data_IF_580220855872
#
_entry.id   IF_580220855872
#
_cell.length_a   1.000
_cell.length_b   1.000
_cell.length_c   1.000
_cell.angle_alpha   90.00
_cell.angle_beta   90.00
_cell.angle_gamma   90.00
#
_symmetry.space_group_name_H-M   'P 1'
#
loop_
_entity.id
_entity.type
_entity.pdbx_description
1 polymer ?
#
# COMPACT_ATOMS: atom_id res chain seq x y z
N UNK A 1 -31.01 49.85 60.89
CA UNK A 1 -31.37 49.16 59.56
C UNK A 1 -30.00 49.56 58.25
N UNK A 2 -29.52 48.73 58.79
CA UNK A 2 -29.18 47.94 57.44
C UNK A 2 -28.89 48.18 55.98
N UNK A 3 -27.46 47.95 55.20
CA UNK A 3 -26.95 47.06 55.20
C UNK A 3 -25.12 47.19 54.24
N UNK A 4 -23.83 46.63 54.49
CA UNK A 4 -23.64 46.55 53.07
C UNK A 4 -23.59 45.59 52.17
N UNK A 5 -23.33 46.03 50.97
CA UNK A 5 -23.27 44.90 49.53
C UNK A 5 -22.04 44.04 50.16
N UNK A 6 -21.79 42.83 50.04
CA UNK A 6 -20.49 42.22 50.15
C UNK A 6 -20.82 40.85 48.71
N UNK A 7 -19.82 40.68 48.33
CA UNK A 7 -19.52 39.43 47.57
C UNK A 7 -19.89 39.19 45.93
N UNK A 8 -18.72 39.09 45.29
CA UNK A 8 -18.41 38.17 44.16
C UNK A 8 -19.12 37.65 43.53
N UNK A 9 -18.70 38.26 42.12
CA UNK A 9 -19.19 37.52 41.01
C UNK A 9 -18.13 36.43 40.89
N UNK A 10 -18.13 35.20 41.12
CA UNK A 10 -17.07 34.01 40.68
C UNK A 10 -17.50 34.43 38.77
N UNK A 11 -16.71 34.56 38.35
CA UNK A 11 -16.64 33.91 36.76
C UNK A 11 -16.85 32.34 36.57
N UNK A 12 -17.84 31.74 36.42
CA UNK A 12 -17.74 30.44 35.98
C UNK A 12 -17.42 30.56 34.89
N UNK A 13 -16.40 29.41 35.01
CA UNK A 13 -15.65 28.78 33.65
C UNK A 13 -16.34 28.27 32.52
N UNK A 14 -16.03 29.19 31.10
CA UNK A 14 -16.53 28.54 29.66
C UNK A 14 -15.68 27.44 29.69
N UNK A 15 -15.60 26.44 29.94
CA UNK A 15 -15.17 24.86 29.61
C UNK A 15 -15.30 25.13 28.11
N UNK A 16 -14.28 25.14 27.56
CA UNK A 16 -14.18 25.39 25.94
C UNK A 16 -14.69 23.45 25.32
N UNK A 17 -15.57 23.39 24.85
CA UNK A 17 -16.13 21.92 24.87
C UNK A 17 -15.29 21.46 24.12
N UNK A 18 -14.10 20.11 24.63
CA UNK A 18 -13.45 19.52 24.25
C UNK A 18 -13.71 18.64 22.57
N UNK A 19 -13.50 19.28 21.80
CA UNK A 19 -14.04 18.46 20.61
C UNK A 19 -14.18 17.10 20.89
N UNK A 20 -15.54 16.62 20.92
CA UNK A 20 -15.42 14.79 20.42
C UNK A 20 -14.61 14.39 20.34
N UNK A 21 -13.39 13.64 20.51
CA UNK A 21 -12.54 12.85 20.27
C UNK A 21 -13.30 11.28 19.75
N UNK A 22 -13.16 10.77 18.69
CA UNK A 22 -13.37 9.74 18.21
C UNK A 22 -12.22 8.63 18.67
N UNK A 23 -12.76 7.76 19.98
CA UNK A 23 -12.28 6.69 20.41
C UNK A 23 -11.03 7.37 21.19
N UNK A 24 -10.88 8.54 21.62
CA UNK A 24 -9.97 9.52 22.37
C UNK A 24 -8.88 9.73 21.56
N UNK A 25 -8.82 9.42 20.28
CA UNK A 25 -7.32 9.15 19.42
C UNK A 25 -7.41 10.34 18.13
N UNK A 26 -8.98 10.77 18.01
CA UNK A 26 -9.16 11.49 16.54
C UNK A 26 -9.90 13.04 16.65
N UNK A 27 -9.54 14.14 16.76
CA UNK A 27 -10.15 14.78 16.42
C UNK A 27 -11.30 14.72 15.06
N UNK A 28 -12.52 14.90 15.14
CA UNK A 28 -13.31 14.60 13.75
C UNK A 28 -13.82 16.21 13.47
N UNK A 29 -13.28 16.99 12.10
CA UNK A 29 -13.61 17.92 11.46
C UNK A 29 -14.67 17.71 10.52
N UNK A 30 -13.96 18.58 9.23
CA UNK A 30 -15.21 18.74 8.30
C UNK A 30 -15.58 17.31 7.53
N UNK A 31 -16.95 16.87 6.99
CA UNK A 31 -17.76 16.06 6.48
C UNK A 31 -16.46 16.31 4.65
N UNK A 32 -15.72 14.88 3.97
CA UNK A 32 -15.29 15.50 2.83
C UNK A 32 -16.11 14.60 1.68
N UNK A 33 -17.07 13.51 2.14
CA UNK A 33 -17.79 12.51 1.61
C UNK A 33 -19.07 12.12 1.98
N UNK A 34 -19.74 11.78 1.32
CA UNK A 34 -20.98 11.40 1.50
C UNK A 34 -21.41 9.75 0.62
N UNK A 35 -21.30 8.88 0.59
CA UNK A 35 -22.36 8.00 0.04
C UNK A 35 -23.21 7.19 0.69
N UNK A 36 -23.98 5.95 -0.34
CA UNK A 36 -24.90 5.25 0.40
C UNK A 36 -24.77 4.69 1.67
N UNK A 37 -23.51 3.99 1.90
CA UNK A 37 -23.25 3.29 3.38
C UNK A 37 -22.27 4.13 3.97
N UNK A 38 -21.44 4.83 3.48
CA UNK A 38 -20.59 5.24 4.36
C UNK A 38 -20.66 7.07 4.54
N UNK A 39 -19.72 7.72 5.46
CA UNK A 39 -19.80 8.86 5.44
C UNK A 39 -18.11 9.23 5.63
N UNK A 40 -17.37 10.20 4.96
CA UNK A 40 -16.20 10.12 5.10
C UNK A 40 -15.72 11.69 6.11
N UNK A 41 -15.34 11.88 6.64
CA UNK A 41 -14.44 12.58 7.56
C UNK A 41 -13.07 13.18 7.45
N UNK A 42 -12.73 14.42 7.18
CA UNK A 42 -11.06 14.54 7.32
C UNK A 42 -11.31 14.47 9.12
N UNK A 43 -10.19 14.47 9.93
CA UNK A 43 -9.72 14.07 11.11
C UNK A 43 -8.29 14.68 11.17
N UNK A 44 -8.20 14.49 12.19
CA UNK A 44 -6.63 15.14 13.08
C UNK A 44 -6.11 13.83 14.16
N UNK A 45 -4.92 13.18 14.14
CA UNK A 45 -4.65 12.31 14.84
C UNK A 45 -3.93 13.18 16.19
N UNK A 46 -4.40 13.23 17.32
CA UNK A 46 -4.25 14.23 18.39
C UNK A 46 -2.72 13.97 18.72
N UNK A 47 -2.17 12.73 18.57
CA UNK A 47 -0.65 12.61 18.78
C UNK A 47 0.49 13.10 18.41
N UNK A 48 -0.12 12.71 16.61
CA UNK A 48 1.05 12.84 15.82
C UNK A 48 1.02 14.55 15.06
N UNK A 49 -0.40 15.10 15.37
CA UNK A 49 -0.75 16.40 14.73
C UNK A 49 -1.06 16.16 13.19
N UNK A 50 -0.90 14.69 12.67
CA UNK A 50 -1.62 14.32 10.96
C UNK A 50 -2.83 14.94 10.36
N UNK A 51 -3.46 15.25 9.77
CA UNK A 51 -4.68 15.25 9.03
C UNK A 51 -4.60 13.45 8.20
N UNK A 52 -6.05 12.93 9.00
CA UNK A 52 -6.37 12.10 8.36
C UNK A 52 -8.03 12.13 7.67
N UNK A 53 -8.41 10.97 6.61
CA UNK A 53 -9.43 10.71 6.52
C UNK A 53 -10.30 9.29 6.99
N UNK A 54 -11.51 9.63 7.91
CA UNK A 54 -12.06 8.79 8.02
C UNK A 54 -13.53 8.36 8.00
N UNK A 55 -13.45 6.91 7.49
CA UNK A 55 -14.51 6.52 6.48
C UNK A 55 -15.19 5.74 7.50
N UNK A 56 -16.49 5.93 7.52
CA UNK A 56 -17.12 5.57 8.83
C UNK A 56 -18.68 5.05 8.09
N UNK A 57 -18.48 3.54 8.69
CA UNK A 57 -19.40 2.21 7.80
C UNK A 57 -20.51 2.06 9.53
N UNK A 58 -21.52 1.91 8.35
CA UNK A 58 -22.66 0.67 9.84
C UNK A 58 -22.54 -0.32 9.82
N UNK A 59 -22.14 -1.26 11.26
CA UNK A 59 -22.14 -2.67 11.08
C UNK A 59 -23.59 -3.23 10.91
N UNK A 60 -24.82 -2.84 11.23
CA UNK A 60 -25.74 -3.49 10.90
C UNK A 60 -25.92 -3.24 9.35
N UNK A 61 -25.61 -2.36 8.91
CA UNK A 61 -26.01 -2.56 7.14
C UNK A 61 -24.77 -4.07 6.59
N UNK A 62 -23.97 -4.34 7.39
CA UNK A 62 -22.86 -5.06 6.94
C UNK A 62 -23.36 -6.60 7.19
N UNK A 63 -24.25 -6.70 8.28
CA UNK A 63 -24.30 -8.08 9.42
C UNK A 63 -25.21 -9.24 8.63
N UNK A 64 -25.86 -8.51 7.74
CA UNK A 64 -26.67 -9.22 7.23
C UNK A 64 -26.41 -10.15 6.36
N UNK A 65 -25.22 -10.51 5.68
CA UNK A 65 -24.60 -10.98 4.31
C UNK A 65 -23.74 -12.29 4.41
N UNK A 66 -23.32 -12.61 5.97
CA UNK A 66 -22.91 -13.73 6.49
C UNK A 66 -21.03 -13.97 5.53
N UNK A 67 -20.77 -12.72 4.98
CA UNK A 67 -19.40 -12.23 4.22
C UNK A 67 -18.25 -12.34 4.88
N UNK A 68 -18.45 -11.66 5.95
CA UNK A 68 -17.56 -11.15 7.46
C UNK A 68 -15.96 -11.78 7.38
N UNK A 69 -16.28 -12.87 7.12
CA UNK A 69 -14.98 -13.71 6.95
C UNK A 69 -14.10 -12.97 5.31
N UNK A 70 -14.62 -12.82 4.73
CA UNK A 70 -14.35 -12.27 3.56
C UNK A 70 -13.60 -10.28 3.63
N UNK A 71 -14.69 -10.14 4.25
CA UNK A 71 -14.22 -8.97 4.37
C UNK A 71 -13.09 -8.58 5.31
N UNK A 72 -13.08 -9.26 6.32
CA UNK A 72 -12.02 -9.01 7.30
C UNK A 72 -10.38 -9.55 6.50
N UNK A 73 -10.44 -10.45 5.76
CA UNK A 73 -9.55 -10.99 4.76
C UNK A 73 -9.02 -10.00 3.78
N UNK A 74 -9.72 -9.01 3.51
CA UNK A 74 -9.50 -8.06 2.14
C UNK A 74 -8.96 -7.06 3.11
N UNK A 75 -9.48 -6.50 3.76
CA UNK A 75 -8.88 -5.59 5.07
C UNK A 75 -8.29 -6.03 5.55
N UNK A 76 -7.14 -7.18 6.19
CA UNK A 76 -6.10 -7.63 6.47
C UNK A 76 -5.02 -7.55 5.64
N UNK A 77 -5.39 -7.59 3.87
CA UNK A 77 -4.03 -7.33 2.99
C UNK A 77 -4.58 -6.09 2.97
N UNK A 78 -5.05 -5.12 2.66
CA UNK A 78 -5.40 -3.60 2.40
C UNK A 78 -4.41 -2.93 3.34
N UNK A 79 -4.16 -3.37 4.97
CA UNK A 79 -3.61 -3.06 6.05
C UNK A 79 -2.30 -3.21 5.65
N UNK A 80 -1.47 -4.30 5.07
CA UNK A 80 -0.20 -4.52 4.48
C UNK A 80 0.16 -4.16 2.78
N UNK A 81 -1.29 -3.39 1.93
CA UNK A 81 -1.00 -2.34 0.91
C UNK A 81 -0.46 -1.19 1.24
N UNK A 82 1.00 -0.80 0.57
CA UNK A 82 1.77 0.31 0.48
C UNK A 82 2.09 0.30 -1.18
N UNK A 83 1.48 1.28 -1.63
CA UNK A 83 1.73 1.46 -3.24
C UNK A 83 1.82 3.25 -3.52
N UNK A 84 2.75 3.83 -3.96
CA UNK A 84 2.36 5.48 -3.75
C UNK A 84 1.10 5.80 -4.53
N UNK A 85 0.60 5.44 -6.11
CA UNK A 85 -0.86 5.09 -6.12
C UNK A 85 -1.72 4.79 -5.42
N UNK A 86 -2.03 4.35 -4.26
CA UNK A 86 -3.09 3.86 -3.67
C UNK A 86 -3.17 4.61 -2.01
N UNK A 87 -3.85 4.68 -1.93
CA UNK A 87 -4.46 5.59 -0.38
C UNK A 87 -4.01 4.59 0.34
N UNK A 88 -3.19 5.23 1.41
CA UNK A 88 -2.92 4.38 2.58
C UNK A 88 -3.41 3.87 3.24
N UNK A 89 -4.39 2.93 3.68
CA UNK A 89 -4.73 2.50 5.24
C UNK A 89 -4.05 2.50 6.08
N UNK A 90 -4.09 3.38 6.98
CA UNK A 90 -3.44 3.26 8.17
C UNK A 90 -4.17 2.41 9.38
N UNK A 91 -5.03 2.64 9.77
CA UNK A 91 -6.06 1.36 11.12
C UNK A 91 -7.25 1.46 10.99
N UNK A 92 -8.00 0.35 11.61
CA UNK A 92 -9.26 0.04 11.23
C UNK A 92 -9.70 0.59 12.54
N UNK A 93 -10.52 0.93 12.85
CA UNK A 93 -11.04 0.62 14.58
C UNK A 93 -13.03 0.45 13.80
N UNK A 94 -13.40 -0.11 15.70
CA UNK A 94 -14.98 -0.47 16.04
C UNK A 94 -15.40 -0.79 16.93
N UNK A 95 -16.53 0.21 16.77
CA UNK A 95 -17.66 -0.07 17.90
C UNK A 95 -18.62 -0.70 17.83
N UNK A 96 -19.52 -1.26 19.08
CA UNK A 96 -20.80 -2.26 19.18
C UNK A 96 -21.48 -1.76 17.09
N UNK A 97 -21.69 -0.36 17.19
CA UNK A 97 -22.54 -0.20 15.67
C UNK A 97 -21.75 0.07 14.37
N UNK A 98 -20.44 0.40 14.54
CA UNK A 98 -19.67 1.07 13.65
C UNK A 98 -18.66 0.74 13.49
N UNK A 99 -18.20 0.76 12.35
CA UNK A 99 -16.60 0.24 11.90
C UNK A 99 -15.77 1.60 11.01
N UNK A 100 -14.51 1.88 11.49
CA UNK A 100 -13.82 3.36 10.95
C UNK A 100 -12.78 3.01 10.68
N UNK A 101 -12.64 3.02 9.08
CA UNK A 101 -11.50 2.99 8.49
C UNK A 101 -10.57 4.43 8.42
N UNK A 102 -9.28 4.81 8.51
CA UNK A 102 -8.48 5.28 9.28
C UNK A 102 -7.53 5.71 7.88
N UNK A 103 -7.67 6.81 7.40
CA UNK A 103 -6.62 6.51 5.86
C UNK A 103 -5.92 8.04 5.86
N UNK A 104 -4.71 7.44 4.69
CA UNK A 104 -4.45 8.76 4.23
C UNK A 104 -5.31 9.68 3.76
N UNK A 105 -4.61 11.26 4.06
CA UNK A 105 -5.71 12.38 3.49
C UNK A 105 -4.81 12.58 2.75
N UNK A 106 -5.98 13.01 1.24
CA UNK A 106 -5.20 13.31 0.17
C UNK A 106 -5.52 14.25 -0.47
N UNK A 107 -4.63 15.76 0.05
CA UNK A 107 -5.05 16.65 -0.21
C UNK A 107 -5.55 17.33 -1.48
N UNK A 108 -4.95 17.02 -2.72
CA UNK A 108 -5.45 17.32 -4.03
C UNK A 108 -7.02 17.00 -4.78
N UNK A 109 -7.70 16.55 -3.77
CA UNK A 109 -8.70 15.81 -4.34
C UNK A 109 -9.23 15.53 -5.66
N UNK A 110 -10.16 15.13 -5.74
CA UNK A 110 -10.39 14.59 -7.20
C UNK A 110 -10.25 14.92 -8.40
N UNK A 111 -9.32 13.66 -9.53
CA UNK A 111 -8.91 14.29 -10.47
C UNK A 111 -9.20 14.92 -11.32
N UNK A 112 -11.03 14.11 -11.42
CA UNK A 112 -12.20 14.78 -12.44
C UNK A 112 -12.56 16.18 -11.99
N UNK A 113 -12.63 16.71 -10.71
CA UNK A 113 -12.90 17.94 -10.79
C UNK A 113 -11.62 19.10 -11.06
N UNK A 114 -10.39 19.04 -11.21
CA UNK A 114 -9.40 19.25 -11.51
C UNK A 114 -9.64 19.55 -12.96
N UNK A 115 -9.58 18.11 -13.70
CA UNK A 115 -9.54 18.22 -15.41
C UNK A 115 -11.47 18.17 -15.71
N UNK A 116 -12.19 19.44 -14.77
CA UNK A 116 -13.58 19.11 -15.34
C UNK A 116 -13.65 20.71 -16.57
N UNK A 117 -11.96 21.44 -17.01
CA UNK A 117 -11.90 22.09 -18.22
C UNK A 117 -11.97 21.50 -19.10
N UNK A 118 -12.34 19.94 -19.32
CA UNK A 118 -12.41 19.65 -20.63
C UNK A 118 -11.88 18.08 -21.03
N UNK A 119 -11.44 17.17 -21.92
CA UNK A 119 -10.46 16.36 -22.22
C UNK A 119 -9.04 16.70 -21.88
N UNK A 120 -8.14 15.87 -21.07
CA UNK A 120 -6.69 15.92 -20.99
C UNK A 120 -5.95 15.31 -22.57
N UNK A 121 -4.79 15.74 -22.54
CA UNK A 121 -4.01 15.94 -23.49
C UNK A 121 -3.57 14.21 -23.44
N UNK A 122 -3.41 13.77 -24.65
CA UNK A 122 -2.48 12.26 -24.81
C UNK A 122 -1.42 11.58 -23.61
N UNK A 123 -0.33 12.56 -23.61
CA UNK A 123 0.45 12.58 -22.92
C UNK A 123 0.20 12.35 -21.39
N UNK A 124 -0.77 13.88 -20.89
CA UNK A 124 -1.64 13.05 -18.96
C UNK A 124 -1.61 12.42 -18.93
N UNK A 125 -2.93 11.85 -19.80
CA UNK A 125 -4.03 10.97 -19.53
C UNK A 125 -3.46 9.61 -19.65
N UNK A 126 -1.97 9.57 -20.68
CA UNK A 126 -1.40 8.25 -20.17
C UNK A 126 -0.96 7.88 -18.87
N UNK A 127 -0.24 9.36 -18.62
CA UNK A 127 0.50 9.37 -17.35
C UNK A 127 -0.16 8.60 -15.91
N UNK A 128 -1.61 9.21 -15.83
CA UNK A 128 -2.74 8.84 -15.06
C UNK A 128 -2.80 7.36 -15.25
N UNK A 129 -3.39 6.59 -16.84
CA UNK A 129 -3.35 5.85 -16.60
C UNK A 129 -2.56 4.81 -16.07
N UNK A 130 -1.64 5.05 -16.72
CA UNK A 130 0.21 4.04 -16.19
C UNK A 130 -0.30 3.91 -14.72
N UNK A 131 -0.27 5.02 -13.97
CA UNK A 131 -0.43 5.08 -12.40
C UNK A 131 -1.63 4.12 -12.10
N UNK A 132 -2.81 4.67 -12.68
CA UNK A 132 -4.11 3.64 -12.21
C UNK A 132 -3.91 1.79 -12.53
N UNK A 133 -2.93 1.44 -13.47
CA UNK A 133 -2.46 0.08 -14.12
C UNK A 133 -1.70 -0.25 -12.90
N UNK A 134 -0.94 0.54 -12.62
CA UNK A 134 0.29 0.21 -11.59
C UNK A 134 -0.27 0.15 -9.94
N UNK A 135 -1.78 0.94 -9.66
CA UNK A 135 -2.06 0.37 -8.31
C UNK A 135 -3.23 -0.92 -8.38
N UNK A 136 -3.62 -1.05 -10.13
CA UNK A 136 -4.60 -1.83 -9.95
C UNK A 136 -3.74 -3.49 -10.01
N UNK A 137 -2.53 -3.43 -10.49
CA UNK A 137 -1.74 -4.64 -10.88
C UNK A 137 -1.20 -5.06 -9.50
N UNK A 138 -0.47 -4.42 -8.53
CA UNK A 138 -0.30 -4.25 -7.35
C UNK A 138 -1.64 -4.98 -6.24
N UNK A 139 -2.39 -4.34 -6.38
CA UNK A 139 -3.48 -5.15 -5.69
C UNK A 139 -4.09 -6.14 -6.39
N UNK A 140 -4.25 -6.59 -7.74
CA UNK A 140 -4.60 -8.10 -8.32
C UNK A 140 -3.32 -9.29 -7.75
N UNK A 141 -2.29 -8.72 -7.88
CA UNK A 141 -1.47 -9.72 -7.26
C UNK A 141 -1.40 -10.41 -6.06
N UNK A 142 -2.29 -9.37 -5.29
CA UNK A 142 -2.49 -9.92 -3.69
C UNK A 142 -4.29 -10.15 -3.53
N UNK A 143 -4.85 -10.74 -4.95
CA UNK A 143 -5.89 -11.26 -4.61
C UNK A 143 -6.98 -10.04 -4.26
N UNK A 144 -6.36 -8.88 -4.17
CA UNK A 144 -7.21 -7.74 -3.92
C UNK A 144 -8.23 -6.97 -4.72
N UNK A 145 -9.01 -6.82 -5.07
CA UNK A 145 -9.83 -6.17 -6.62
C UNK A 145 -10.57 -4.92 -5.57
N UNK A 146 -10.59 -3.67 -6.72
CA UNK A 146 -11.21 -2.96 -6.70
C UNK A 146 -13.14 -3.02 -6.74
N UNK A 147 -13.61 -3.49 -8.01
CA UNK A 147 -14.87 -3.89 -8.28
C UNK A 147 -15.66 -2.51 -8.39
N UNK A 148 -15.56 -1.25 -8.10
CA UNK A 148 -15.90 0.05 -8.25
C UNK A 148 -15.23 1.19 -8.28
N UNK A 149 -14.55 1.21 -9.43
CA UNK A 149 -13.58 1.70 -9.52
C UNK A 149 -14.06 2.74 -10.88
N UNK A 150 -14.21 4.09 -10.42
CA UNK A 150 -15.09 5.50 -10.78
C UNK A 150 -13.94 6.81 -10.30
N UNK A 151 -14.73 7.82 -11.19
CA UNK A 151 -14.28 9.23 -10.90
C UNK A 151 -13.54 9.45 -9.63
N UNK A 152 -14.65 9.27 -9.11
CA UNK A 152 -14.86 10.00 -7.12
C UNK A 152 -13.98 9.24 -6.78
N UNK A 153 -13.22 7.83 -6.73
CA UNK A 153 -12.30 6.74 -6.32
C UNK A 153 -10.72 7.51 -6.96
N UNK A 154 -10.48 8.30 -7.81
CA UNK A 154 -9.45 8.63 -7.97
C UNK A 154 -9.32 9.92 -7.55
N UNK A 155 -8.12 10.27 -6.92
CA UNK A 155 -7.24 11.56 -6.10
C UNK A 155 -6.58 11.70 -6.70
N UNK A 156 -5.94 13.07 -6.48
CA UNK A 156 -4.57 13.71 -7.02
C UNK A 156 -3.98 14.20 -5.32
N UNK A 157 -2.68 13.69 -5.45
CA UNK A 157 -1.75 14.33 -4.10
C UNK A 157 -1.47 15.70 -4.15
N UNK A 158 -0.20 16.28 -3.35
CA UNK A 158 0.04 17.67 -3.13
C UNK A 158 1.09 17.74 -4.74
N UNK A 159 1.59 16.57 -5.46
CA UNK A 159 2.27 16.19 -6.38
C UNK A 159 1.79 16.31 -7.70
N UNK A 160 0.24 16.09 -7.95
CA UNK A 160 -0.67 15.59 -8.68
C UNK A 160 -0.29 14.26 -9.24
N UNK A 161 0.03 13.70 -8.40
CA UNK A 161 0.08 12.11 -8.91
C UNK A 161 -1.29 11.40 -8.61
N UNK A 162 -1.86 10.55 -9.27
CA UNK A 162 -2.82 9.98 -8.82
C UNK A 162 -2.75 9.10 -7.23
N UNK A 163 -3.91 9.19 -6.73
CA UNK A 163 -3.99 7.77 -5.90
C UNK A 163 -5.28 7.26 -5.91
N UNK A 164 -5.26 6.19 -5.88
CA UNK A 164 -6.43 5.30 -5.72
C UNK A 164 -6.96 5.24 -4.30
N UNK A 165 -8.02 5.56 -4.57
CA UNK A 165 -9.09 5.50 -2.90
C UNK A 165 -10.46 3.83 -2.87
N UNK A 166 -9.92 3.84 -1.65
CA UNK A 166 -11.73 2.75 -1.50
C UNK A 166 -10.75 1.30 -2.24
N UNK A 167 -10.00 1.10 -2.42
CA UNK A 167 -9.57 -0.68 -2.69
C UNK A 167 -10.02 -1.41 -1.30
N UNK A 168 -10.98 -3.05 -2.02
CA UNK A 168 -11.53 -3.82 -1.37
C UNK A 168 -12.12 -3.42 -0.13
N UNK A 169 -12.76 -2.11 0.02
CA UNK A 169 -13.69 -1.27 0.88
C UNK A 169 -15.29 -1.31 -0.14
N UNK A 170 -14.69 -1.74 -1.52
CA UNK A 170 -16.50 -1.84 -2.15
C UNK A 170 -16.76 -3.45 -1.75
N UNK A 171 -15.96 -4.46 -1.57
CA UNK A 171 -16.49 -5.61 -1.00
C UNK A 171 -17.31 -5.29 0.19
N UNK A 172 -17.05 -4.96 0.86
CA UNK A 172 -18.07 -4.53 1.88
C UNK A 172 -18.99 -3.76 1.54
N UNK A 173 -19.25 -2.76 0.71
CA UNK A 173 -20.44 -2.42 0.29
C UNK A 173 -21.27 -2.93 -1.17
N UNK A 174 -20.66 -4.02 -1.80
CA UNK A 174 -21.50 -4.61 -2.72
C UNK A 174 -22.05 -5.71 -2.11
N UNK A 175 -21.68 -6.32 -0.63
CA UNK A 175 -22.57 -6.88 0.16
C UNK A 175 -23.41 -6.47 0.60
N UNK A 176 -23.66 -5.28 1.12
CA UNK A 176 -24.80 -4.42 1.66
C UNK A 176 -25.82 -4.75 0.23
N UNK A 177 -25.86 -4.61 -0.60
CA UNK A 177 -26.91 -4.56 -2.05
C UNK A 177 -27.02 -6.22 -2.12
N UNK A 178 -27.88 -6.42 -1.22
CA UNK A 178 -28.79 -7.72 -1.03
C UNK A 178 -30.29 -7.25 -2.05
N UNK A 179 -30.42 -6.25 -1.90
CA UNK A 179 -32.36 -5.77 -2.25
C UNK A 179 -32.07 -6.36 -3.81
N UNK A 180 -31.45 -6.86 -4.40
CA UNK A 180 -31.93 -7.59 -6.14
C UNK A 180 -32.42 -5.98 -6.76
N UNK A 181 -32.62 -5.09 -6.05
CA UNK A 181 -32.93 -3.94 -6.83
C UNK A 181 -32.18 -3.49 -7.36
N UNK A 182 -32.12 -2.47 -8.48
CA UNK A 182 -31.54 -1.71 -8.38
C UNK A 182 -31.75 -0.17 -8.60
N UNK A 183 -31.50 0.11 -6.63
CA UNK A 183 -31.06 1.40 -6.36
C UNK A 183 -29.91 1.77 -7.07
N UNK A 184 -29.37 2.01 -7.68
CA UNK A 184 -28.38 2.84 -8.61
C UNK A 184 -29.36 4.18 -8.82
N UNK A 185 -30.00 4.66 -7.81
CA UNK A 185 -30.69 6.07 -8.04
C UNK A 185 -29.65 7.05 -8.04
N UNK A 186 -28.22 7.61 -7.27
CA UNK A 186 -27.40 7.93 -6.54
C UNK A 186 -25.79 7.72 -7.52
N UNK A 187 -25.54 7.03 -8.50
CA UNK A 187 -24.13 6.62 -9.44
C UNK A 187 -24.44 6.61 -10.97
N UNK A 188 -23.35 6.75 -11.69
CA UNK A 188 -23.50 6.54 -13.00
C UNK A 188 -23.14 5.26 -12.90
N UNK A 189 -24.25 4.47 -13.58
CA UNK A 189 -24.01 2.45 -14.08
C UNK A 189 -23.03 2.76 -15.52
N UNK A 190 -22.62 3.95 -16.06
CA UNK A 190 -21.91 3.59 -16.91
C UNK A 190 -20.15 3.45 -16.68
N UNK A 191 -19.60 2.92 -15.80
CA UNK A 191 -18.72 2.73 -15.29
C UNK A 191 -18.39 0.58 -15.21
N UNK A 192 -19.26 0.32 -14.82
CA UNK A 192 -19.80 -0.94 -14.21
C UNK A 192 -19.99 -2.20 -15.71
N UNK A 193 -18.66 -2.90 -15.78
CA UNK A 193 -18.99 -4.38 -16.74
C UNK A 193 -20.14 -4.94 -16.79
N UNK A 194 -20.50 -5.32 -18.21
CA UNK A 194 -22.08 -5.75 -18.40
C UNK A 194 -22.13 -7.19 -17.80
N UNK A 195 -21.19 -7.94 -17.21
CA UNK A 195 -21.35 -9.22 -16.68
C UNK A 195 -21.73 -8.75 -14.91
N UNK A 196 -21.46 -7.95 -14.66
CA UNK A 196 -21.92 -7.61 -13.07
C UNK A 196 -23.27 -6.91 -13.54
N UNK A 197 -23.65 -6.09 -14.39
CA UNK A 197 -25.20 -5.97 -14.72
C UNK A 197 -26.17 -7.35 -14.77
N UNK A 198 -25.53 -8.30 -15.09
CA UNK A 198 -26.05 -9.74 -16.22
C UNK A 198 -26.00 -10.33 -14.30
N UNK A 199 -25.30 -10.01 -13.57
CA UNK A 199 -25.37 -10.75 -12.27
C UNK A 199 -24.93 -11.88 -12.01
N UNK A 200 -24.09 -12.25 -12.96
CA UNK A 200 -23.56 -13.62 -13.11
C UNK A 200 -22.65 -13.51 -12.29
N UNK A 201 -21.38 -15.00 -11.61
CA UNK A 201 -20.13 -14.91 -11.07
C UNK A 201 -19.91 -14.30 -12.10
N UNK A 202 -18.76 -13.27 -11.80
CA UNK A 202 -17.41 -12.66 -12.63
C UNK A 202 -16.28 -12.62 -11.87
N UNK A 203 -15.26 -12.50 -13.02
CA UNK A 203 -13.63 -12.32 -12.77
C UNK A 203 -13.95 -10.94 -12.00
N UNK A 204 -13.43 -10.94 -10.97
CA UNK A 204 -13.30 -9.20 -10.03
C UNK A 204 -12.16 -8.24 -11.25
N UNK A 205 -11.05 -9.23 -11.50
CA UNK A 205 -10.15 -8.57 -12.59
C UNK A 205 -10.30 -8.17 -13.64
N UNK A 206 -11.61 -8.51 -14.33
CA UNK A 206 -11.82 -8.36 -15.61
C UNK A 206 -12.97 -7.29 -15.40
N UNK A 207 -13.56 -6.93 -14.41
CA UNK A 207 -14.39 -6.40 -13.98
C UNK A 207 -13.39 -4.76 -13.82
N UNK A 208 -12.45 -4.96 -13.01
CA UNK A 208 -11.60 -3.73 -12.89
C UNK A 208 -10.67 -3.12 -14.18
N UNK A 209 -10.60 -3.98 -14.75
CA UNK A 209 -9.85 -3.60 -16.79
C UNK A 209 -11.03 -2.94 -17.31
N UNK A 210 -12.22 -3.44 -17.68
CA UNK A 210 -13.18 -2.63 -17.69
C UNK A 210 -13.75 -1.25 -17.13
N UNK A 211 -13.36 -1.01 -16.06
CA UNK A 211 -13.48 0.41 -15.43
C UNK A 211 -12.48 0.79 -15.85
N UNK A 212 -11.73 0.85 -16.02
CA UNK A 212 -9.97 1.50 -16.64
C UNK A 212 -10.73 1.86 -17.67
N UNK A 213 -10.66 1.21 -18.24
CA UNK A 213 -10.96 1.41 -19.90
C UNK A 213 -12.23 2.75 -19.95
N UNK A 214 -13.09 2.57 -19.05
CA UNK A 214 -14.14 3.76 -19.13
C UNK A 214 -13.59 5.14 -18.51
N UNK A 215 -12.52 4.79 -17.48
CA UNK A 215 -11.96 5.76 -16.90
C UNK A 215 -10.90 6.55 -17.93
N UNK A 216 -10.07 5.98 -18.48
CA UNK A 216 -9.24 6.38 -20.29
C UNK A 216 -10.39 7.11 -21.14
N UNK A 217 -11.17 6.36 -21.61
CA UNK A 217 -12.41 7.03 -22.21
C UNK A 217 -12.32 8.17 -21.89
N UNK A 218 -13.13 8.64 -20.55
CA UNK A 218 -13.40 9.77 -20.09
C UNK A 218 -12.69 10.60 -19.88
N UNK A 219 -11.15 10.89 -19.58
CA UNK A 219 -10.30 11.84 -19.07
C UNK A 219 -9.71 11.72 -20.32
N UNK A 220 -9.81 11.09 -22.03
CA UNK A 220 -9.60 11.72 -23.18
C UNK A 220 -10.90 11.98 -23.85
N UNK A 221 -11.93 11.68 -23.84
CA UNK A 221 -13.13 12.51 -24.41
C UNK A 221 -13.99 13.65 -23.73
N UNK A 222 -13.47 13.82 -22.87
CA UNK A 222 -14.62 14.49 -21.57
C UNK A 222 -16.01 14.05 -21.41
N UNK A 223 -16.45 12.81 -22.26
CA UNK A 223 -18.03 12.24 -21.98
C UNK A 223 -17.55 11.02 -21.44
N UNK A 224 -18.61 10.21 -21.33
CA UNK A 224 -18.91 8.56 -21.65
C UNK A 224 -18.71 8.05 -22.32
N UNK A 225 -18.13 6.83 -22.13
CA UNK A 225 -18.27 5.95 -23.66
C UNK A 225 -20.14 5.49 -23.83
N UNK A 226 -20.16 4.80 -22.79
CA UNK A 226 -21.57 4.35 -22.89
C UNK A 226 -22.81 5.54 -22.10
N UNK A 227 -23.33 6.51 -22.95
CA UNK A 227 -24.16 6.96 -22.69
C UNK A 227 -25.33 7.23 -23.48
N UNK A 228 -26.56 7.12 -22.60
CA UNK A 228 -28.36 7.81 -23.59
C UNK A 228 -28.92 8.24 -22.76
N UNK A 229 -30.33 8.87 -22.84
CA UNK A 229 -31.23 9.72 -22.37
C UNK A 229 -31.78 8.17 -21.69
N UNK A 230 -31.98 7.28 -22.45
CA UNK A 230 -32.92 6.09 -22.10
C UNK A 230 -32.33 4.98 -21.57
N UNK A 231 -32.20 4.62 -19.96
CA UNK A 231 -31.36 3.74 -19.39
C UNK A 231 -31.09 2.49 -20.02
N UNK A 232 -32.25 1.81 -20.79
CA UNK A 232 -31.85 0.47 -21.20
C UNK A 232 -31.66 0.85 -22.70
N UNK A 233 -31.65 1.58 -23.40
CA UNK A 233 -30.82 1.99 -24.21
C UNK A 233 -28.94 2.15 -24.26
N UNK A 234 -28.78 2.82 -23.29
CA UNK A 234 -27.70 2.45 -21.94
C UNK A 234 -27.01 1.65 -21.90
N UNK A 235 -27.64 0.42 -21.35
CA UNK A 235 -27.16 -1.12 -21.20
C UNK A 235 -27.53 -1.27 -22.18
N UNK A 236 -28.35 -1.56 -23.47
CA UNK A 236 -27.81 -1.99 -24.81
C UNK A 236 -26.85 -1.63 -25.58
N UNK A 237 -26.31 -0.32 -25.06
CA UNK A 237 -24.61 0.25 -25.44
C UNK A 237 -23.29 -0.69 -25.17
N UNK A 238 -24.13 -0.84 -23.63
CA UNK A 238 -22.91 -1.97 -22.62
C UNK A 238 -22.68 -3.05 -22.99
N UNK A 239 -23.92 -4.05 -23.16
CA UNK A 239 -23.75 -5.19 -23.31
C UNK A 239 -23.15 -5.43 -24.88
N UNK A 240 -23.80 -4.87 -25.78
CA UNK A 240 -22.57 -5.34 -26.80
C UNK A 240 -21.73 -4.38 -26.98
N UNK A 241 -20.72 -3.65 -26.28
CA UNK A 241 -19.62 -2.99 -26.46
C UNK A 241 -19.59 -1.76 -27.64
N UNK A 242 -20.60 -1.12 -27.57
CA UNK A 242 -20.92 -0.14 -28.86
C UNK A 242 -20.70 1.13 -28.39
N UNK A 243 -19.04 1.75 -28.58
CA UNK A 243 -18.83 3.53 -28.63
C UNK A 243 -18.34 3.97 -29.16
N UNK A 244 -18.75 5.05 -29.13
CA UNK A 244 -17.43 5.90 -30.16
C UNK A 244 -16.24 7.00 -30.27
N UNK A 245 -15.33 6.32 -30.61
CA UNK A 245 -14.18 7.10 -30.37
C UNK A 245 -14.06 8.70 -31.09
N UNK A 246 -13.90 9.78 -30.25
CA UNK A 246 -13.67 10.70 -31.07
C UNK A 246 -12.69 10.80 -31.72
N UNK A 247 -12.41 11.93 -33.17
CA UNK A 247 -11.70 11.99 -34.24
C UNK A 247 -10.10 12.46 -33.41
N UNK A 248 -10.03 13.10 -32.40
CA UNK A 248 -8.94 13.42 -31.82
C UNK A 248 -8.47 11.86 -31.21
N UNK A 249 -8.54 10.78 -31.47
CA UNK A 249 -8.27 9.87 -30.70
C UNK A 249 -7.62 9.31 -30.96
N UNK A 250 -5.64 8.42 -31.21
CA UNK A 250 -4.63 8.22 -31.91
C UNK A 250 -5.19 6.98 -32.11
N UNK A 251 -4.81 6.40 -33.41
CA UNK A 251 -4.91 4.61 -33.88
C UNK A 251 -5.01 4.04 -32.33
N UNK A 252 -3.93 4.19 -32.44
CA UNK A 252 -3.43 3.41 -31.10
C UNK A 252 -4.29 2.84 -29.45
N UNK A 253 -4.24 4.22 -29.43
CA UNK A 253 -5.64 4.85 -28.43
C UNK A 253 -7.05 4.29 -28.44
N UNK A 254 -7.46 4.41 -29.94
CA UNK A 254 -8.58 3.32 -29.84
C UNK A 254 -8.50 1.58 -30.02
N UNK A 255 -7.62 1.26 -30.46
CA UNK A 255 -7.08 -0.15 -30.61
C UNK A 255 -6.95 -0.36 -29.08
N UNK A 256 -5.96 0.52 -28.07
CA UNK A 256 -6.05 -0.41 -26.87
C UNK A 256 -7.97 0.10 -26.46
N UNK A 257 -8.12 0.53 -26.36
CA UNK A 257 -10.12 1.25 -25.90
C UNK A 257 -10.84 -0.21 -25.77
N UNK A 258 -10.98 -0.85 -27.46
CA UNK A 258 -11.58 -1.36 -28.22
C UNK A 258 -11.13 -2.79 -27.72
N UNK A 259 -9.87 -2.93 -26.54
CA UNK A 259 -9.76 -4.17 -25.74
C UNK A 259 -9.69 -4.30 -24.40
N UNK A 260 -9.92 -3.25 -23.84
CA UNK A 260 -10.29 -3.01 -22.30
C UNK A 260 -11.84 -3.03 -22.15
N UNK A 261 -12.71 -2.20 -23.46
CA UNK A 261 -14.06 -2.30 -23.39
C UNK A 261 -14.28 -3.19 -24.33
N UNK A 262 -14.01 -5.21 -24.37
CA UNK A 262 -14.29 -6.13 -25.01
C UNK A 262 -15.94 -6.70 -23.90
N UNK A 263 -16.41 -6.96 -24.51
CA UNK A 263 -17.45 -7.62 -23.83
C UNK A 263 -17.16 -9.34 -23.64
N UNK A 264 -16.63 -9.74 -24.51
CA UNK A 264 -16.37 -11.08 -24.20
C UNK A 264 -15.32 -11.03 -23.10
N UNK A 265 -14.97 -11.88 -22.46
CA UNK A 265 -13.86 -11.93 -21.14
C UNK A 265 -12.79 -12.26 -21.15
N UNK A 266 -12.57 -13.65 -22.56
CA UNK A 266 -11.77 -14.23 -22.38
C UNK A 266 -10.40 -13.52 -23.71
N UNK A 267 -10.99 -12.47 -24.61
CA UNK A 267 -10.33 -11.29 -25.19
C UNK A 267 -10.17 -10.40 -24.69
N UNK A 268 -10.98 -9.67 -23.68
CA UNK A 268 -10.64 -8.44 -22.83
C UNK A 268 -9.23 -8.63 -22.57
N UNK A 269 -8.55 -7.47 -22.27
CA UNK A 269 -7.21 -7.42 -21.76
C UNK A 269 -7.18 -7.73 -20.78
N UNK A 270 -5.74 -8.78 -20.11
CA UNK A 270 -5.47 -8.64 -19.15
C UNK A 270 -3.95 -7.82 -18.66
N UNK A 271 -3.76 -7.20 -17.50
CA UNK A 271 -3.05 -6.73 -16.97
C UNK A 271 -1.24 -6.64 -17.65
N UNK A 272 -0.77 -7.82 -17.60
CA UNK A 272 -0.01 -7.97 -18.76
C UNK A 272 0.33 -7.70 -20.31
N UNK A 273 -1.16 -7.79 -20.57
CA UNK A 273 -0.88 -7.48 -21.90
C UNK A 273 -1.21 -5.49 -22.00
N UNK A 274 -1.66 -5.18 -21.16
CA UNK A 274 -2.25 -3.81 -21.12
C UNK A 274 -0.92 -3.23 -21.32
N UNK A 275 0.10 -3.51 -20.36
CA UNK A 275 1.29 -3.28 -19.68
C UNK A 275 2.45 -3.63 -21.15
N UNK A 276 2.25 -4.62 -21.34
CA UNK A 276 2.94 -4.29 -23.33
C UNK A 276 2.64 -3.63 -24.23
N UNK A 277 1.90 -3.29 -24.27
CA UNK A 277 0.77 -2.43 -25.65
C UNK A 277 1.91 -0.95 -25.72
N UNK A 278 1.83 -1.04 -27.30
CA UNK A 278 2.53 0.12 -27.77
C UNK A 278 2.01 1.65 -26.95
N UNK A 279 0.86 1.82 -26.67
CA UNK A 279 0.22 2.63 -26.18
C UNK A 279 0.52 3.14 -24.86
N UNK A 280 0.51 1.87 -24.38
CA UNK A 280 0.98 2.11 -22.49
C UNK A 280 2.34 2.23 -22.08
N UNK A 281 3.07 1.61 -23.00
CA UNK A 281 4.75 1.81 -23.14
C UNK A 281 5.26 2.99 -23.11
N UNK A 282 5.09 4.06 -23.85
CA UNK A 282 5.13 5.48 -24.68
C UNK A 282 5.96 6.36 -23.27
N UNK A 283 7.04 6.48 -22.96
CA UNK A 283 7.93 6.99 -21.54
C UNK A 283 7.03 6.43 -20.37
N UNK A 284 6.65 5.43 -20.57
CA UNK A 284 6.58 4.30 -19.57
C UNK A 284 7.95 3.93 -18.80
N UNK A 285 8.08 4.43 -17.33
CA UNK A 285 9.09 3.69 -16.30
C UNK A 285 7.94 3.27 -15.17
N UNK A 286 8.62 1.94 -14.78
CA UNK A 286 8.14 1.42 -14.22
C UNK A 286 8.23 1.52 -13.17
N UNK A 287 7.25 2.02 -11.94
CA UNK A 287 7.49 2.52 -10.46
C UNK A 287 7.88 1.91 -9.84
N UNK A 288 9.29 1.82 -9.90
CA UNK A 288 10.11 0.70 -8.55
C UNK A 288 9.74 1.97 -7.21
N UNK A 289 9.42 1.52 -6.21
CA UNK A 289 8.89 2.01 -4.60
C UNK A 289 9.88 1.01 -3.89
N UNK A 290 10.25 1.35 -2.87
CA UNK A 290 10.47 0.88 -1.36
C UNK A 290 10.01 1.42 -0.26
N UNK A 291 9.64 0.97 0.77
CA UNK A 291 8.77 1.44 1.85
C UNK A 291 9.54 1.80 2.85
N UNK A 292 9.89 3.00 3.52
CA UNK A 292 10.91 3.57 4.30
C UNK A 292 9.91 3.87 5.71
N UNK A 293 10.26 3.05 6.66
CA UNK A 293 9.48 3.56 7.85
C UNK A 293 7.86 4.35 7.55
N UNK A 294 7.01 3.34 7.36
CA UNK A 294 6.39 2.99 6.62
C UNK A 294 5.41 4.38 5.73
N UNK A 295 6.22 4.95 5.38
CA UNK A 295 6.18 5.59 3.78
C UNK A 295 6.93 5.12 2.64
N UNK A 296 6.03 5.49 1.87
CA UNK A 296 6.29 4.87 0.16
C UNK A 296 7.46 5.66 -0.56
N UNK A 297 8.57 5.57 -0.42
CA UNK A 297 9.53 6.37 -1.85
C UNK A 297 9.42 5.45 -2.81
N UNK A 298 9.67 7.19 -4.24
CA UNK A 298 9.92 6.47 -5.28
C UNK A 298 11.17 6.38 -5.53
N UNK A 299 11.76 5.24 -6.51
CA UNK A 299 13.11 5.43 -6.71
C UNK A 299 13.36 6.25 -8.07
N UNK A 300 14.07 7.54 -8.22
CA UNK A 300 14.51 8.16 -9.10
C UNK A 300 15.54 7.27 -9.70
N UNK A 301 15.64 6.78 -11.08
CA UNK A 301 16.58 6.21 -11.87
C UNK A 301 17.38 7.62 -12.51
N UNK A 302 18.48 8.60 -11.55
CA UNK A 302 19.06 9.24 -12.09
C UNK A 302 20.02 8.67 -12.91
N UNK A 303 19.40 8.03 -14.17
CA UNK A 303 20.36 8.66 -15.33
C UNK A 303 19.94 9.52 -16.30
N UNK A 304 20.40 10.81 -16.25
CA UNK A 304 20.87 12.13 -16.47
C UNK A 304 21.18 11.54 -18.23
N UNK A 305 20.16 12.05 -18.96
CA UNK A 305 21.09 11.74 -20.69
C UNK A 305 21.60 12.91 -20.61
N UNK A 306 23.09 12.78 -20.33
CA UNK A 306 24.15 13.80 -20.86
C UNK A 306 24.43 13.19 -22.27
N UNK A 307 23.34 14.39 -23.02
CA UNK A 307 23.94 15.18 -24.42
C UNK A 307 23.91 16.44 -24.77
N UNK A 308 24.67 17.03 -25.23
CA UNK A 308 25.37 18.17 -25.78
C UNK A 308 24.32 19.15 -24.86
N UNK A 309 24.69 20.79 -24.97
CA UNK A 309 25.41 21.61 -24.86
C UNK A 309 26.77 22.30 -24.36
N UNK A 310 27.75 22.93 -24.80
CA UNK A 310 28.98 23.50 -24.62
C UNK A 310 28.67 24.84 -24.20
N UNK A 311 29.57 24.66 -23.28
CA UNK A 311 31.03 25.61 -22.86
C UNK A 311 30.60 27.46 -22.59
N UNK A 312 31.00 27.73 -21.34
CA UNK A 312 31.80 29.33 -20.90
C UNK A 312 30.29 30.03 -19.78
N UNK A 313 31.24 29.74 -18.49
CA UNK A 313 32.34 30.77 -17.91
C UNK A 313 32.00 30.83 -16.39
N UNK A 314 33.01 31.09 -16.15
CA UNK A 314 32.99 31.17 -14.70
C UNK A 314 32.51 32.39 -13.19
N UNK A 315 31.89 32.02 -12.48
CA UNK A 315 32.20 32.47 -11.35
C UNK A 315 32.17 32.00 -10.18
N UNK A 316 33.35 32.31 -9.27
CA UNK A 316 32.50 32.17 -7.49
C UNK A 316 31.98 33.15 -6.87
N UNK A 317 31.12 32.69 -5.98
CA UNK A 317 31.12 33.37 -4.79
C UNK A 317 30.42 32.79 -3.58
N UNK A 318 30.96 32.98 -2.91
CA UNK A 318 30.29 31.27 -1.19
C UNK A 318 29.75 32.03 -0.61
N UNK A 319 28.50 31.29 0.09
CA UNK A 319 28.50 31.57 1.66
C UNK A 319 27.72 30.23 2.08
N UNK A 320 28.62 29.60 2.91
CA UNK A 320 28.22 28.87 4.25
C UNK A 320 27.07 28.18 4.31
N UNK A 321 26.60 26.58 4.59
CA UNK A 321 26.03 25.99 5.59
C UNK A 321 27.37 24.91 6.39
N UNK A 322 27.04 25.06 7.87
CA UNK A 322 28.23 24.20 8.48
C UNK A 322 28.17 23.27 8.22
N UNK A 323 29.36 22.42 7.60
CA UNK A 323 29.51 20.78 8.00
C UNK A 323 30.02 20.60 9.37
N UNK A 324 28.78 20.07 9.88
CA UNK A 324 29.27 18.75 11.41
C UNK A 324 30.07 17.39 10.60
N UNK A 325 30.48 17.49 10.63
CA UNK A 325 31.70 15.96 10.00
C UNK A 325 30.96 14.95 11.78
N UNK A 326 30.38 14.25 10.93
CA UNK A 326 29.79 13.19 12.36
C UNK A 326 30.89 11.86 11.78
N UNK A 327 31.29 11.01 12.62
CA UNK A 327 32.23 9.90 11.46
C UNK A 327 31.64 8.47 11.16
N UNK A 328 32.08 8.40 9.75
CA UNK A 328 32.15 6.92 10.05
C UNK A 328 32.56 5.35 10.94
N UNK A 329 32.20 4.74 11.09
CA UNK A 329 32.67 3.87 12.09
C UNK A 329 31.94 3.03 13.18
N UNK A 330 30.35 3.02 13.36
CA UNK A 330 29.46 2.05 14.49
C UNK A 330 28.19 1.59 13.71
N UNK A 331 27.76 0.51 13.44
CA UNK A 331 26.31 0.43 13.49
C UNK A 331 25.62 0.51 14.72
N UNK A 332 24.23 1.06 14.47
CA UNK A 332 23.85 1.47 15.74
C UNK A 332 23.30 0.24 16.62
N UNK A 333 23.16 0.13 17.45
CA UNK A 333 22.97 -1.45 18.40
C UNK A 333 21.16 -1.71 18.28
N UNK A 334 21.26 -3.24 18.26
CA UNK A 334 20.05 -3.98 17.89
C UNK A 334 19.36 -3.24 18.97
N UNK A 335 17.50 -3.29 18.56
CA UNK A 335 16.36 -3.23 19.58
C UNK A 335 16.55 -4.47 20.46
N UNK A 336 16.52 -3.77 22.01
CA UNK A 336 16.26 -4.59 22.69
C UNK A 336 14.81 -5.48 23.04
N UNK A 337 14.74 -6.78 23.34
CA UNK A 337 13.45 -7.37 23.37
C UNK A 337 13.52 -8.10 24.68
N UNK A 338 12.41 -7.92 25.53
CA UNK A 338 12.34 -7.73 26.76
C UNK A 338 11.40 -9.51 26.97
N UNK A 339 11.74 -9.59 28.22
CA UNK A 339 10.79 -10.83 28.57
C UNK A 339 9.25 -11.34 28.00
N UNK A 340 8.49 -9.82 27.67
CA UNK A 340 7.14 -10.13 27.47
C UNK A 340 6.69 -10.47 25.57
N UNK A 341 7.76 -10.15 25.09
CA UNK A 341 8.11 -9.97 23.76
C UNK A 341 8.88 -11.13 23.56
N UNK A 342 9.57 -12.03 24.01
CA UNK A 342 10.04 -13.33 24.00
C UNK A 342 8.92 -14.53 24.18
N UNK A 343 7.96 -14.28 25.27
CA UNK A 343 6.87 -15.03 25.38
C UNK A 343 5.93 -14.93 24.26
N UNK A 344 5.84 -13.53 23.99
CA UNK A 344 4.81 -13.09 22.90
C UNK A 344 5.40 -14.40 21.49
N UNK A 345 6.35 -14.50 21.47
CA UNK A 345 7.01 -15.67 20.45
C UNK A 345 6.92 -17.38 20.18
N UNK A 346 6.21 -17.65 21.76
CA UNK A 346 6.03 -18.85 21.82
C UNK A 346 4.80 -19.15 21.25
N UNK A 347 5.08 -20.56 20.61
CA UNK A 347 3.61 -20.77 19.78
C UNK A 347 2.28 -21.53 21.08
N UNK A 348 2.20 -21.41 21.85
CA UNK A 348 1.66 -21.95 22.86
C UNK A 348 0.73 -20.20 23.30
N UNK A 349 1.76 -18.84 23.33
CA UNK A 349 1.26 -17.98 22.96
C UNK A 349 0.93 -16.97 21.52
N UNK A 350 1.12 -17.50 20.65
CA UNK A 350 1.14 -17.26 19.32
C UNK A 350 -0.13 -17.85 19.01
N UNK A 351 -1.14 -16.58 19.18
CA UNK A 351 -2.45 -16.54 18.85
C UNK A 351 -2.55 -16.41 17.48
N UNK A 352 -1.43 -16.37 15.98
CA UNK A 352 -1.31 -16.06 14.93
C UNK A 352 -2.26 -17.09 14.82
N UNK A 353 -2.17 -18.41 14.98
CA UNK A 353 -2.85 -19.60 14.12
C UNK A 353 -4.36 -19.53 14.66
N UNK A 354 -4.39 -18.99 15.79
CA UNK A 354 -5.93 -18.41 16.23
C UNK A 354 -6.74 -17.45 15.19
N UNK A 355 -6.34 -16.81 14.41
CA UNK A 355 -6.33 -15.74 13.84
C UNK A 355 -5.82 -15.39 12.33
N UNK A 356 -5.30 -16.24 11.92
CA UNK A 356 -4.29 -16.10 10.70
C UNK A 356 -4.18 -17.56 10.27
N UNK A 357 -3.77 -17.90 8.79
CA UNK A 357 -3.04 -19.33 8.54
C UNK A 357 -1.43 -18.78 8.57
N UNK A 358 -0.82 -19.41 9.66
CA UNK A 358 0.15 -19.24 10.45
C UNK A 358 1.35 -18.43 9.66
N UNK A 359 1.70 -17.31 10.36
CA UNK A 359 2.98 -16.28 10.23
C UNK A 359 4.07 -17.51 9.98
N UNK A 360 4.63 -17.33 8.90
CA UNK A 360 6.11 -18.33 8.54
C UNK A 360 7.36 -17.76 8.86
N UNK A 361 7.60 -17.32 9.90
CA UNK A 361 8.67 -16.71 10.23
C UNK A 361 9.84 -17.69 11.27
N UNK A 362 10.77 -17.45 10.67
CA UNK A 362 11.77 -18.43 11.08
C UNK A 362 13.05 -17.51 12.07
N UNK A 363 12.95 -17.92 13.31
CA UNK A 363 13.62 -17.48 14.21
C UNK A 363 15.12 -18.16 15.04
N UNK A 364 16.25 -17.41 14.86
CA UNK A 364 17.49 -17.90 15.42
C UNK A 364 18.07 -17.09 16.58
N UNK A 365 18.70 -18.27 17.82
CA UNK A 365 19.19 -17.23 18.46
C UNK A 365 20.99 -17.31 18.27
N UNK A 366 21.55 -16.40 18.37
CA UNK A 366 23.35 -16.46 18.27
C UNK A 366 23.72 -15.30 18.36
N UNK A 367 24.86 -15.82 19.29
CA UNK A 367 25.93 -15.24 20.23
C UNK A 367 26.86 -14.40 19.36
N UNK A 368 27.02 -14.84 18.49
CA UNK A 368 27.74 -14.21 17.60
C UNK A 368 27.79 -12.25 17.16
N UNK A 369 28.36 -11.82 16.93
CA UNK A 369 28.39 -9.82 16.95
C UNK A 369 27.63 -9.90 15.50
N UNK A 370 26.62 -8.59 15.88
CA UNK A 370 25.59 -8.13 14.45
C UNK A 370 26.43 -8.33 13.46
N UNK A 371 27.66 -7.91 13.32
CA UNK A 371 28.53 -7.44 12.50
C UNK A 371 28.60 -8.96 11.26
N UNK A 372 28.91 -9.86 12.32
CA UNK A 372 29.21 -11.10 11.93
C UNK A 372 27.69 -12.03 10.94
N UNK A 373 27.02 -11.74 11.69
CA UNK A 373 25.56 -12.16 10.82
C UNK A 373 25.09 -11.52 10.18
N UNK A 374 25.08 -10.06 9.93
CA UNK A 374 24.80 -9.69 8.59
C UNK A 374 25.57 -9.67 7.37
N UNK A 375 26.88 -9.81 7.90
CA UNK A 375 28.12 -10.50 6.67
C UNK A 375 27.48 -11.71 6.19
N UNK A 376 27.47 -12.83 7.03
CA UNK A 376 26.80 -14.08 6.42
C UNK A 376 25.44 -13.97 5.95
N UNK A 377 24.54 -13.54 6.23
CA UNK A 377 23.11 -12.89 5.37
C UNK A 377 23.63 -12.66 3.91
N UNK A 378 24.58 -11.65 3.83
CA UNK A 378 24.54 -11.04 2.74
C UNK A 378 25.84 -12.14 1.86
N UNK A 379 26.61 -13.04 2.33
CA UNK A 379 27.13 -14.00 1.40
C UNK A 379 26.00 -15.25 0.93
N UNK A 380 25.02 -15.82 1.93
CA UNK A 380 24.29 -16.16 1.58
C UNK A 380 23.04 -16.00 0.41
N UNK A 381 23.09 -14.49 0.43
CA UNK A 381 22.34 -13.93 -0.73
C UNK A 381 22.78 -13.57 -1.92
N UNK A 382 24.27 -13.43 -1.60
CA UNK A 382 25.02 -13.44 -3.10
C UNK A 382 24.99 -15.10 -3.66
N UNK A 383 25.30 -16.01 -2.77
CA UNK A 383 25.26 -17.60 -3.17
C UNK A 383 24.32 -17.72 -3.96
N UNK A 384 22.82 -17.71 -3.57
CA UNK A 384 20.86 -17.18 -4.08
C UNK A 384 20.71 -16.39 -5.15
N UNK A 385 22.10 -15.63 -5.48
CA UNK A 385 21.70 -14.23 -6.97
C UNK A 385 20.69 -13.96 -6.01
N UNK A 386 20.57 -13.42 -4.64
CA UNK A 386 19.50 -12.43 -4.27
C UNK A 386 20.16 -10.89 -4.51
N UNK A 387 19.44 -9.42 -4.36
CA UNK A 387 19.92 -8.90 -4.18
C UNK A 387 19.41 -8.47 -2.72
N UNK A 388 20.67 -7.75 -1.91
CA UNK A 388 20.90 -7.43 -0.95
C UNK A 388 20.31 -5.82 -0.82
N UNK A 389 19.91 -6.03 0.57
CA UNK A 389 19.79 -4.61 1.10
C UNK A 389 19.92 -4.54 2.44
N UNK A 390 21.51 -3.37 3.14
CA UNK A 390 21.31 -3.52 4.63
C UNK A 390 20.79 -1.76 5.11
N UNK A 391 20.22 -1.98 6.09
CA UNK A 391 19.81 -0.24 7.14
C UNK A 391 20.02 -1.06 8.26
N UNK A 392 20.91 -0.40 9.51
CA UNK A 392 21.14 -1.14 10.44
C UNK A 392 21.26 -2.48 10.90
N UNK A 393 20.31 -3.08 11.77
CA UNK A 393 20.17 -4.40 12.09
C UNK A 393 19.35 -4.98 10.91
N UNK A 394 19.07 -4.54 10.20
CA UNK A 394 18.21 -5.51 9.28
C UNK A 394 18.75 -5.41 7.71
N UNK A 395 18.23 -6.61 7.56
CA UNK A 395 18.82 -7.26 6.12
C UNK A 395 17.50 -7.48 5.15
N UNK A 396 17.49 -6.90 3.59
CA UNK A 396 16.33 -7.50 3.33
C UNK A 396 16.89 -8.23 1.46
N UNK A 397 16.62 -9.42 1.72
CA UNK A 397 16.80 -10.23 0.49
C UNK A 397 15.52 -10.00 -0.30
N UNK A 398 15.94 -9.98 -1.77
CA UNK A 398 15.27 -9.80 -2.74
C UNK A 398 15.67 -10.49 -3.93
N UNK A 399 14.87 -11.97 -4.31
CA UNK A 399 15.30 -12.84 -5.33
C UNK A 399 15.43 -12.09 -6.67
N UNK A 400 15.91 -12.77 -7.63
CA UNK A 400 16.02 -11.93 -8.87
C UNK A 400 15.07 -13.25 -9.96
N UNK A 401 14.72 -14.26 -9.38
CA UNK A 401 13.45 -15.19 -9.97
C UNK A 401 12.38 -14.61 -9.68
N UNK A 402 11.92 -14.52 -11.40
CA UNK A 402 10.12 -14.64 -11.29
C UNK A 402 9.50 -15.52 -10.47
N UNK A 403 9.21 -16.26 -9.59
CA UNK A 403 8.29 -17.11 -9.38
C UNK A 403 6.76 -16.59 -9.48
N UNK A 404 5.99 -17.72 -9.09
CA UNK A 404 4.66 -17.48 -10.13
C UNK A 404 3.59 -16.57 -9.17
N UNK A 405 4.07 -16.28 -8.12
CA UNK A 405 3.86 -15.46 -6.56
C UNK A 405 4.56 -14.27 -6.65
N UNK A 406 5.69 -13.35 -7.87
CA UNK A 406 6.28 -12.85 -7.71
C UNK A 406 7.69 -13.33 -7.22
N UNK A 407 8.86 -12.47 -7.02
CA UNK A 407 10.04 -12.45 -6.56
C UNK A 407 9.84 -12.56 -4.93
N UNK A 408 11.08 -13.78 -4.47
CA UNK A 408 10.88 -14.22 -3.15
C UNK A 408 11.77 -12.90 -2.30
N UNK A 409 10.59 -12.31 -1.57
CA UNK A 409 11.49 -10.99 -0.76
C UNK A 409 11.52 -11.49 0.36
N UNK A 410 12.29 -11.65 1.12
CA UNK A 410 12.58 -11.62 2.66
C UNK A 410 13.57 -10.61 3.32
N UNK A 411 12.48 -10.34 4.66
CA UNK A 411 13.54 -9.45 5.44
C UNK A 411 14.29 -10.32 7.25
N UNK A 412 15.36 -9.86 7.35
CA UNK A 412 15.79 -10.52 7.90
C UNK A 412 16.53 -9.26 9.49
N UNK A 413 15.87 -9.11 10.50
CA UNK A 413 16.18 -8.43 11.29
C UNK A 413 16.72 -8.83 12.87
N UNK A 414 17.65 -8.47 13.63
CA UNK A 414 18.63 -9.02 14.20
C UNK A 414 18.02 -7.44 15.81
N UNK A 415 17.20 -8.81 16.95
CA UNK A 415 17.06 -7.81 18.09
C UNK A 415 17.63 -8.48 19.24
N UNK A 416 18.54 -7.66 20.04
CA UNK A 416 19.39 -8.07 21.30
C UNK A 416 18.27 -8.93 22.37
N UNK A 417 18.70 -9.69 23.08
CA UNK A 417 17.96 -10.93 23.84
C UNK A 417 18.97 -10.44 25.34
N UNK A 418 20.51 -10.37 25.17
CA UNK A 418 21.38 -9.89 26.37
C UNK A 418 22.59 -9.55 25.73
N UNK A 419 23.52 -9.10 26.20
CA UNK A 419 24.65 -8.19 26.22
C UNK A 419 25.64 -9.41 25.08
N UNK A 420 25.13 -10.81 25.14
CA UNK A 420 26.12 -11.88 24.77
C UNK A 420 24.79 -12.37 23.51
N UNK A 421 23.60 -12.04 23.36
CA UNK A 421 22.82 -13.09 23.19
C UNK A 421 22.26 -12.11 21.86
N UNK A 422 21.68 -12.77 20.41
CA UNK A 422 20.67 -11.97 19.91
C UNK A 422 19.95 -13.00 19.06
N UNK A 423 18.58 -12.61 18.72
CA UNK A 423 17.89 -12.76 18.05
C UNK A 423 17.38 -12.39 16.86
N UNK A 424 17.47 -13.45 15.61
CA UNK A 424 17.74 -12.87 14.39
C UNK A 424 15.92 -13.39 13.56
N UNK A 425 15.55 -12.54 13.48
CA UNK A 425 14.22 -13.11 13.31
C UNK A 425 14.03 -13.10 11.74
N UNK A 426 13.59 -13.95 10.76
CA UNK A 426 13.78 -13.44 8.80
C UNK A 426 11.98 -14.04 9.22
N UNK A 427 11.53 -13.01 7.77
CA UNK A 427 10.33 -13.20 7.56
C UNK A 427 9.73 -12.96 6.22
N UNK A 428 8.81 -13.96 5.49
CA UNK A 428 8.82 -13.93 4.12
C UNK A 428 7.80 -12.42 4.04
N UNK A 429 8.04 -11.77 3.32
CA UNK A 429 7.55 -10.70 2.61
C UNK A 429 6.96 -10.33 1.24
N UNK A 430 6.89 -11.33 0.64
CA UNK A 430 6.36 -11.69 -0.91
C UNK A 430 7.03 -13.26 -1.42
N UNK A 431 6.24 -13.30 -2.77
CA UNK A 431 7.35 -14.43 -2.82
C UNK A 431 6.27 -15.99 -2.97
N UNK A 432 6.41 -17.11 -3.19
CA UNK A 432 5.98 -18.65 -2.55
C UNK A 432 6.30 -18.90 -1.64
N UNK A 433 5.85 -19.83 -1.01
CA UNK A 433 5.93 -20.63 0.46
C UNK A 433 6.90 -21.81 0.55
N UNK A 434 6.73 -22.80 -0.60
CA UNK A 434 7.79 -23.28 -0.15
C UNK A 434 9.02 -23.07 -0.84
N UNK A 435 9.23 -21.95 -1.84
CA UNK A 435 10.90 -21.40 -2.22
C UNK A 435 11.39 -20.75 -0.72
N UNK A 436 10.04 -20.20 -0.01
CA UNK A 436 10.87 -19.99 1.03
C UNK A 436 10.98 -20.66 1.76
N UNK A 437 10.65 -21.65 2.16
CA UNK A 437 10.39 -22.95 3.50
C UNK A 437 12.27 -23.77 2.84
N UNK A 438 12.24 -24.14 1.41
CA UNK A 438 13.17 -24.30 0.85
C UNK A 438 14.81 -23.64 0.77
N UNK A 439 14.69 -22.12 0.96
CA UNK A 439 15.88 -21.14 1.34
C UNK A 439 16.21 -21.32 2.94
N UNK A 440 14.95 -21.19 3.52
CA UNK A 440 15.07 -21.48 5.26
C UNK A 440 15.84 -22.78 5.13
N UNK A 441 15.06 -23.79 5.02
CA UNK A 441 15.76 -24.82 5.37
C UNK A 441 17.42 -25.43 5.04
N UNK A 442 17.49 -24.98 3.29
CA UNK A 442 18.77 -25.73 2.48
C UNK A 442 19.80 -24.62 2.66
N UNK A 443 19.32 -23.30 3.03
CA UNK A 443 20.66 -22.27 3.04
C UNK A 443 20.52 -21.70 4.53
N UNK A 444 19.91 -21.04 4.58
CA UNK A 444 19.68 -20.01 5.79
C UNK A 444 20.08 -20.61 7.55
N UNK A 445 19.25 -21.79 7.60
CA UNK A 445 19.66 -22.50 9.03
C UNK A 445 20.82 -23.41 9.17
N UNK A 446 21.50 -24.21 7.90
CA UNK A 446 22.59 -24.58 8.13
C UNK A 446 23.96 -23.25 8.45
N UNK A 447 23.46 -21.97 7.73
CA UNK A 447 24.77 -20.84 7.59
C UNK A 447 24.52 -20.37 8.77
N UNK A 448 23.87 -20.37 9.87
CA UNK A 448 23.19 -19.28 10.79
C UNK A 448 23.83 -20.13 12.03
N UNK A 449 23.45 -21.29 12.25
CA UNK A 449 23.77 -22.52 12.97
C UNK A 449 25.30 -22.73 13.24
N UNK A 450 25.99 -22.76 12.06
CA UNK A 450 27.37 -22.75 11.97
C UNK A 450 27.75 -21.21 12.93
N UNK A 451 27.09 -20.18 12.66
CA UNK A 451 27.83 -18.84 13.81
C UNK A 451 27.21 -19.19 15.05
N UNK A 452 26.63 -20.42 16.00
CA UNK A 452 27.07 -20.61 17.23
C UNK A 452 28.10 -21.51 17.82
N UNK A 453 28.90 -21.81 17.41
CA UNK A 453 30.66 -22.50 17.31
C UNK A 453 31.53 -22.44 16.70
N UNK A 454 31.94 -20.95 17.62
CA UNK A 454 33.51 -21.07 17.77
C UNK A 454 33.96 -21.24 18.88
N UNK A 455 34.64 -21.95 19.63
CA UNK A 455 35.29 -22.56 20.98
C UNK A 455 36.63 -21.20 20.93
N UNK A 456 35.95 -20.44 22.10
CA UNK A 456 36.78 -19.53 22.58
C UNK A 456 38.57 -19.67 21.95
N UNK A 457 39.14 -18.78 21.32
CA UNK A 457 41.49 -18.62 21.21
C UNK A 457 41.50 -18.01 22.65
N UNK A 458 41.85 -18.40 23.83
CA UNK A 458 42.28 -17.89 24.85
C UNK A 458 42.72 -18.73 26.00
N UNK A 459 43.30 -19.70 25.97
CA UNK A 459 44.27 -19.99 27.24
C UNK A 459 45.72 -20.10 26.84
N UNK A 460 46.63 -18.65 27.48
CA UNK A 460 48.00 -18.79 27.63
C UNK A 460 48.44 -20.44 28.33
N UNK A 461 49.45 -20.97 27.16
CA UNK A 461 50.05 -21.72 27.81
C UNK A 461 51.33 -20.93 28.62
N UNK A 462 51.70 -20.75 29.79
CA UNK A 462 52.25 -20.81 30.35
C UNK A 462 52.45 -21.90 31.76
N UNK A 463 53.41 -22.98 31.56
CA UNK A 463 54.01 -23.65 32.60
C UNK A 463 55.13 -23.81 32.25
N UNK A 464 56.30 -23.65 32.79
CA UNK A 464 57.87 -23.43 32.63
C UNK A 464 58.66 -25.21 32.63
N UNK A 465 59.64 -25.46 32.02
CA UNK A 465 60.28 -26.87 32.47
C UNK A 465 60.58 -26.70 33.48
N UNK A 466 61.37 -27.66 34.55
CA UNK A 466 62.65 -28.08 34.75
C UNK A 466 62.11 -29.38 35.64
N UNK A 467 62.76 -30.47 35.91
CA UNK A 467 63.68 -31.34 36.64
C UNK A 467 62.57 -31.74 38.53
N UNK A 468 62.73 -32.77 38.55
CA UNK A 468 63.52 -34.11 37.93
C UNK A 468 62.54 -35.56 38.00
#
# INVERSE_FOLDING_TARGET
MADRPDSDKKSESTRKDMPALLLGRYEIGKLLGHGTFAKVYHARNIKSDEGVAIKVIDKEKILKGGLIAHIKREISILRRVRHPNIVQLFEVMATKTKIYFVMEYVRGGELFKKVSKGRLKEEVARKYFQQLISAVSFCHARGVYHRDLKPENLLLDENGDLKVSDFGLSAVSDQIRQDGLFHTFCGTPAYVAPEVLARKGYEAAKVDIWSCGVILFVLMAGYLPFHDQNIMAMYKKIYKGEFRCPRWFSPELVRLLSRLLDTNLETRFTIPEIMENRWFKKRYKHIKFYIEDDKVCNVEDDTQDVDSLSDQSQSESDSEFIETRRKMGSLPRPASLNAFDIISFSPGFDLSGLFEDGGEEARFVSSAPVSKIISKLEDIAKLVSFSVRKKDCRVSLEGTREGVKGPLTIAAEVFELTTKLVMVEVKRKGGDKTEYEEFCNKELKPALLNLKEEPGAGAPSHIPSDSE
#
